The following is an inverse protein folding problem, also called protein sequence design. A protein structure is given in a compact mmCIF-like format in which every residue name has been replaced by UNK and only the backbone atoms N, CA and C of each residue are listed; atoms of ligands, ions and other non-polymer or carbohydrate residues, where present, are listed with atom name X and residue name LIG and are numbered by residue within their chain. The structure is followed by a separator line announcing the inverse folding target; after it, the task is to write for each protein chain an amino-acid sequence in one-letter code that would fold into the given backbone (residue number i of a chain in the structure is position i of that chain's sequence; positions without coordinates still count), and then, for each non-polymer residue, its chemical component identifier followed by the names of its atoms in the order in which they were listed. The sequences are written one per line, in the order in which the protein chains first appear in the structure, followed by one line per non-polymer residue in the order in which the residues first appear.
data_IF_733762398627
#
_entry.id   IF_733762398627
#
_cell.length_a   1.000
_cell.length_b   1.000
_cell.length_c   1.000
_cell.angle_alpha   90.00
_cell.angle_beta   90.00
_cell.angle_gamma   90.00
#
_symmetry.space_group_name_H-M   'P 1'
#
loop_
_entity.id
_entity.type
_entity.pdbx_description
1 polymer ?
#
# COMPACT_ATOMS: atom_id res chain seq x y z
N UNK A 1 -36.27 -13.52 -15.77
CA UNK A 1 -35.05 -14.11 -15.69
C UNK A 1 -34.39 -14.02 -16.52
N UNK A 2 -34.50 -14.59 -17.72
CA UNK A 2 -33.18 -14.97 -18.77
C UNK A 2 -32.92 -13.48 -19.57
N UNK A 3 -33.69 -12.93 -19.59
CA UNK A 3 -33.82 -11.14 -20.23
C UNK A 3 -32.69 -9.80 -19.29
N UNK A 4 -32.53 -10.30 -18.15
CA UNK A 4 -32.27 -9.60 -17.05
C UNK A 4 -30.62 -9.52 -17.52
N UNK A 5 -30.01 -11.21 -17.33
CA UNK A 5 -28.47 -11.67 -17.32
C UNK A 5 -28.28 -11.15 -18.75
N UNK A 6 -29.14 -11.34 -20.07
CA UNK A 6 -28.39 -10.67 -21.54
C UNK A 6 -27.94 -9.52 -21.36
N UNK A 7 -28.37 -8.48 -20.47
CA UNK A 7 -28.40 -7.15 -20.31
C UNK A 7 -27.03 -6.82 -19.79
N UNK A 8 -26.49 -6.39 -20.62
CA UNK A 8 -25.42 -5.42 -19.42
C UNK A 8 -25.90 -4.42 -18.49
N UNK A 9 -26.14 -3.49 -18.84
CA UNK A 9 -27.37 -2.48 -17.99
C UNK A 9 -27.72 -2.54 -16.80
N UNK A 10 -27.72 -4.48 -16.13
CA UNK A 10 -29.04 -5.00 -15.40
C UNK A 10 -27.86 -5.82 -14.59
N UNK A 11 -26.85 -5.00 -13.60
CA UNK A 11 -25.88 -5.93 -12.94
C UNK A 11 -26.31 -6.38 -11.61
N UNK A 12 -27.09 -5.44 -10.88
CA UNK A 12 -27.68 -5.99 -9.82
C UNK A 12 -29.15 -5.65 -9.49
N UNK A 13 -29.73 -6.46 -8.59
CA UNK A 13 -31.09 -6.37 -8.18
C UNK A 13 -31.14 -6.42 -6.57
N UNK A 14 -31.71 -5.17 -5.80
CA UNK A 14 -32.11 -5.96 -4.04
C UNK A 14 -30.61 -5.41 -3.30
N UNK A 15 -29.77 -5.20 -3.83
CA UNK A 15 -28.56 -4.85 -3.51
C UNK A 15 -28.47 -3.09 -2.62
N UNK A 16 -28.01 -3.05 -1.37
CA UNK A 16 -27.69 -1.22 -1.22
C UNK A 16 -26.48 -1.48 -2.23
N UNK A 17 -26.52 -0.24 -2.22
CA UNK A 17 -25.54 0.53 -3.28
C UNK A 17 -23.76 0.09 -2.68
N UNK A 18 -23.09 -0.09 -2.91
CA UNK A 18 -21.35 -0.26 -2.63
C UNK A 18 -21.41 0.45 -1.87
N UNK A 19 -20.62 0.15 -0.96
CA UNK A 19 -19.93 1.72 0.43
C UNK A 19 -18.91 0.41 1.10
N UNK A 20 -17.88 1.38 1.90
CA UNK A 20 -17.05 1.11 2.50
C UNK A 20 -16.75 2.01 3.68
N UNK A 21 -17.75 2.66 4.22
CA UNK A 21 -17.92 3.56 5.47
C UNK A 21 -18.42 3.16 6.61
N UNK A 22 -18.09 1.56 6.76
CA UNK A 22 -18.31 0.88 8.11
C UNK A 22 -17.95 1.63 9.10
N UNK A 23 -18.51 1.88 10.39
CA UNK A 23 -17.55 2.12 11.50
C UNK A 23 -17.97 1.52 12.76
N UNK A 24 -17.23 0.88 13.80
CA UNK A 24 -17.32 0.25 14.54
C UNK A 24 -17.04 0.55 15.87
N UNK A 25 -17.92 0.47 16.71
CA UNK A 25 -18.03 0.84 18.28
C UNK A 25 -18.12 0.35 18.94
N UNK A 26 -17.11 0.12 20.31
CA UNK A 26 -17.22 -1.03 21.17
C UNK A 26 -18.40 -0.61 22.19
N UNK A 27 -19.35 0.67 22.28
CA UNK A 27 -20.44 1.01 23.20
C UNK A 27 -21.30 1.67 22.49
N UNK A 28 -22.10 1.58 22.51
CA UNK A 28 -23.45 2.36 22.54
C UNK A 28 -23.00 4.03 22.75
N UNK A 29 -22.10 4.08 23.95
CA UNK A 29 -21.52 5.48 24.43
C UNK A 29 -20.88 6.06 22.98
N UNK A 30 -19.51 5.05 22.98
CA UNK A 30 -19.09 5.82 21.28
C UNK A 30 -19.97 5.93 20.30
N UNK A 31 -20.74 5.42 20.12
CA UNK A 31 -22.10 5.40 18.82
C UNK A 31 -22.41 6.41 18.94
N UNK A 32 -23.14 6.93 20.28
CA UNK A 32 -23.70 8.35 20.35
C UNK A 32 -22.89 9.69 20.10
N UNK A 33 -21.41 9.26 20.50
CA UNK A 33 -20.78 10.39 20.35
C UNK A 33 -19.39 10.44 19.29
N UNK A 34 -19.82 9.18 17.91
CA UNK A 34 -18.94 9.28 17.05
C UNK A 34 -17.86 9.20 17.22
N UNK A 35 -16.99 8.50 18.07
CA UNK A 35 -15.91 8.06 18.76
C UNK A 35 -15.74 6.82 18.88
N UNK A 36 -14.55 6.44 17.73
CA UNK A 36 -14.30 5.50 17.41
C UNK A 36 -12.89 4.69 17.88
N UNK A 37 -12.77 4.29 19.13
CA UNK A 37 -11.74 3.70 19.84
C UNK A 37 -11.12 2.69 18.99
N UNK A 38 -11.77 1.57 17.94
CA UNK A 38 -11.07 1.05 17.66
C UNK A 38 -10.23 1.53 16.15
N UNK A 39 -10.28 2.32 15.51
CA UNK A 39 -9.76 2.91 14.69
C UNK A 39 -8.43 3.71 15.04
N UNK A 40 -7.55 3.46 14.57
CA UNK A 40 -6.08 4.24 14.55
C UNK A 40 -5.65 5.02 13.23
N UNK A 41 -5.65 6.48 12.92
CA UNK A 41 -4.97 6.83 11.58
C UNK A 41 -3.48 6.48 11.50
N UNK A 42 -2.82 6.06 10.62
CA UNK A 42 -1.54 6.14 10.25
C UNK A 42 -1.06 7.78 9.80
N UNK A 43 -2.23 8.03 9.52
CA UNK A 43 -1.26 9.40 8.76
C UNK A 43 -0.51 10.56 9.52
N UNK A 44 0.51 10.98 8.93
CA UNK A 44 1.46 11.99 9.70
C UNK A 44 2.65 11.55 9.15
N UNK A 45 3.59 12.00 10.13
CA UNK A 45 5.51 12.26 9.33
C UNK A 45 5.99 10.98 9.97
N UNK A 46 6.85 10.56 9.16
CA UNK A 46 7.25 8.82 9.41
C UNK A 46 8.88 8.88 8.86
N UNK A 47 9.57 8.20 9.91
CA UNK A 47 10.99 7.70 9.68
C UNK A 47 10.81 6.79 8.45
N UNK A 48 11.81 7.36 7.18
CA UNK A 48 11.49 6.63 6.06
C UNK A 48 12.96 6.54 5.81
N UNK A 49 13.43 4.94 5.04
CA UNK A 49 14.68 5.19 4.46
C UNK A 49 14.74 4.30 2.78
N UNK A 50 14.89 5.25 2.12
CA UNK A 50 14.90 4.25 0.44
C UNK A 50 16.02 3.65 0.38
N UNK A 51 15.73 2.04 -0.29
CA UNK A 51 16.80 1.55 -1.01
C UNK A 51 16.60 1.51 -1.97
N UNK A 52 17.62 1.54 -3.10
CA UNK A 52 17.48 1.00 -4.58
C UNK A 52 17.42 -0.30 -4.98
N UNK A 53 17.72 -1.02 -3.86
CA UNK A 53 17.49 -2.36 -4.17
C UNK A 53 17.71 -3.00 -2.99
N UNK A 54 17.40 -4.54 -2.52
CA UNK A 54 17.73 -5.30 -1.45
C UNK A 54 18.79 -5.61 -0.27
N UNK A 55 20.17 -5.39 -1.50
CA UNK A 55 21.07 -5.29 -1.17
C UNK A 55 21.45 -4.04 -0.24
N UNK A 56 21.14 -2.89 -0.59
CA UNK A 56 20.77 -1.45 -0.06
C UNK A 56 20.45 -0.97 1.45
N UNK A 57 18.97 -2.13 1.99
CA UNK A 57 18.47 -2.19 2.54
C UNK A 57 19.45 -2.12 3.79
N UNK A 58 19.11 -1.50 4.92
CA UNK A 58 19.59 -1.58 5.89
C UNK A 58 19.87 -2.91 6.78
N UNK A 59 20.83 -3.48 7.45
CA UNK A 59 20.92 -4.67 8.23
C UNK A 59 19.55 -4.77 9.14
N UNK A 60 18.76 -5.44 9.32
CA UNK A 60 18.32 -5.38 10.53
C UNK A 60 16.67 -4.74 10.32
N UNK A 61 16.32 -4.39 9.56
CA UNK A 61 15.39 -3.04 9.33
C UNK A 61 14.10 -3.68 10.14
N UNK A 62 14.33 -5.03 10.07
CA UNK A 62 12.62 -5.52 10.60
C UNK A 62 12.71 -5.88 12.00
N UNK A 63 13.27 -5.33 12.83
CA UNK A 63 13.68 -5.41 14.37
C UNK A 63 13.21 -4.51 14.95
N UNK A 64 12.34 -4.59 15.90
CA UNK A 64 11.75 -3.82 16.46
C UNK A 64 12.83 -3.18 17.14
N UNK A 65 13.89 -2.63 17.49
CA UNK A 65 14.74 -2.09 18.09
C UNK A 65 15.77 -1.36 16.94
N UNK A 66 15.39 -1.32 16.45
CA UNK A 66 16.11 -0.52 14.85
C UNK A 66 16.22 0.69 15.17
N UNK A 67 17.33 1.41 15.02
CA UNK A 67 17.41 3.08 15.47
C UNK A 67 17.28 4.05 14.35
N UNK A 68 15.83 4.37 13.81
CA UNK A 68 15.42 5.36 13.15
C UNK A 68 16.07 6.83 12.88
N UNK A 69 16.55 6.87 13.78
CA UNK A 69 17.21 8.70 14.18
C UNK A 69 17.30 9.52 12.86
N UNK A 70 18.56 8.87 12.33
CA UNK A 70 18.55 9.21 11.22
C UNK A 70 18.43 9.37 9.93
N UNK A 71 17.38 8.37 9.33
CA UNK A 71 16.78 8.42 8.90
C UNK A 71 15.62 9.75 7.84
N UNK A 72 15.13 9.73 7.08
CA UNK A 72 14.35 11.07 6.63
C UNK A 72 12.88 10.86 6.91
N UNK A 73 12.39 11.98 6.82
CA UNK A 73 10.96 12.08 7.21
C UNK A 73 10.48 12.30 6.20
N UNK A 74 9.01 11.10 5.83
CA UNK A 74 8.03 11.41 5.04
C UNK A 74 6.29 11.49 5.04
N UNK A 75 5.91 11.73 5.14
CA UNK A 75 4.42 12.22 4.62
C UNK A 75 3.19 10.95 4.11
N UNK A 76 2.78 10.38 5.23
CA UNK A 76 1.65 9.53 5.09
C UNK A 76 0.15 10.04 4.92
N UNK A 77 -0.43 10.09 3.91
CA UNK A 77 -0.24 9.21 2.70
C UNK A 77 0.36 10.01 1.94
N UNK A 78 1.38 9.28 1.17
CA UNK A 78 1.86 9.92 -0.35
C UNK A 78 2.35 9.26 -1.49
N UNK A 79 2.66 9.59 -2.46
CA UNK A 79 3.33 8.42 -3.52
C UNK A 79 4.99 8.66 -3.41
N UNK A 80 6.10 7.78 -2.90
CA UNK A 80 7.07 8.28 -2.46
C UNK A 80 7.84 8.77 -3.98
N UNK A 81 7.04 8.65 -5.08
CA UNK A 81 7.75 9.28 -5.98
C UNK A 81 7.56 10.51 -6.17
N UNK A 82 6.70 11.26 -5.57
CA UNK A 82 6.19 12.45 -5.15
C UNK A 82 7.31 12.91 -4.25
N UNK A 83 7.57 12.36 -3.85
CA UNK A 83 8.57 13.06 -2.85
C UNK A 83 10.09 12.92 -2.42
N UNK A 84 10.22 12.55 -4.16
CA UNK A 84 11.56 12.81 -5.09
C UNK A 84 12.42 11.54 -4.86
N UNK A 85 11.75 10.06 -4.20
CA UNK A 85 12.23 8.91 -4.08
C UNK A 85 11.82 7.84 -5.87
N UNK A 86 12.59 7.30 -6.22
CA UNK A 86 12.94 6.85 -7.68
C UNK A 86 12.11 7.72 -8.46
N UNK A 87 11.12 6.77 -9.76
CA UNK A 87 10.77 7.05 -10.24
C UNK A 87 9.60 6.68 -10.93
N UNK A 88 8.18 6.79 -11.44
CA UNK A 88 7.55 5.92 -11.77
C UNK A 88 7.68 5.40 -12.89
N UNK A 89 7.10 3.93 -12.61
CA UNK A 89 7.49 2.85 -13.87
C UNK A 89 5.92 2.33 -14.11
N UNK A 90 6.72 2.25 -15.60
CA UNK A 90 5.26 1.68 -16.20
C UNK A 90 5.39 0.39 -16.36
N UNK A 91 4.80 -0.79 -15.44
CA UNK A 91 5.67 -2.08 -15.07
C UNK A 91 3.75 -2.74 -15.99
N UNK A 92 3.17 -2.53 -16.64
CA UNK A 92 1.83 -3.14 -16.96
C UNK A 92 2.16 -4.28 -18.08
N UNK A 93 3.70 -4.51 -18.62
CA UNK A 93 3.84 -5.38 -19.58
C UNK A 93 5.55 -6.07 -19.04
N UNK A 94 6.28 -5.01 -18.27
CA UNK A 94 7.28 -5.59 -17.96
C UNK A 94 7.76 -5.40 -16.69
N UNK A 95 8.45 -6.05 -16.08
CA UNK A 95 9.26 -5.59 -15.01
C UNK A 95 10.67 -5.02 -14.72
N UNK A 96 10.07 -4.45 -13.51
CA UNK A 96 11.52 -3.05 -13.46
C UNK A 96 12.80 -4.38 -13.75
N UNK A 97 13.46 -4.67 -13.43
CA UNK A 97 14.59 -5.89 -14.01
C UNK A 97 14.83 -5.89 -15.53
N UNK A 98 13.66 -6.11 -16.04
CA UNK A 98 13.38 -6.67 -17.38
C UNK A 98 14.50 -5.69 -18.64
N UNK A 99 15.85 -6.48 -19.40
CA UNK A 99 16.72 -6.08 -19.84
C UNK A 99 17.54 -5.89 -19.25
N UNK A 100 17.59 -5.81 -17.64
CA UNK A 100 18.95 -5.35 -16.66
C UNK A 100 19.22 -6.53 -16.03
N UNK A 101 18.91 -7.48 -15.34
CA UNK A 101 19.28 -8.47 -14.50
C UNK A 101 18.24 -9.78 -15.20
N UNK A 102 19.14 -10.96 -15.56
CA UNK A 102 18.97 -12.26 -16.15
C UNK A 102 18.52 -12.88 -14.27
N UNK A 103 17.22 -13.22 -14.36
CA UNK A 103 16.67 -13.90 -13.09
C UNK A 103 16.27 -15.87 -13.28
N UNK A 104 16.80 -16.22 -12.60
CA UNK A 104 16.71 -17.66 -12.88
C UNK A 104 15.29 -17.69 -11.93
N UNK A 105 14.51 -18.79 -12.67
CA UNK A 105 13.19 -19.09 -12.28
C UNK A 105 13.64 -19.62 -10.44
N UNK A 106 12.63 -18.84 -9.61
CA UNK A 106 12.59 -18.61 -8.14
C UNK A 106 13.36 -17.83 -7.69
N UNK A 107 14.06 -16.98 -8.01
CA UNK A 107 15.22 -16.09 -7.66
C UNK A 107 14.55 -14.83 -7.64
N UNK A 108 14.86 -13.70 -6.63
CA UNK A 108 14.33 -12.33 -6.13
C UNK A 108 15.69 -11.41 -7.03
N UNK A 109 15.33 -9.92 -7.91
CA UNK A 109 16.33 -9.71 -8.53
C UNK A 109 17.14 -8.70 -7.56
N UNK A 110 18.35 -8.69 -7.54
CA UNK A 110 18.86 -8.11 -6.30
C UNK A 110 19.83 -6.17 -6.70
N UNK A 111 19.27 -6.06 -7.75
CA UNK A 111 20.14 -4.92 -8.22
C UNK A 111 18.80 -3.85 -8.82
N UNK A 112 17.44 -4.03 -9.33
CA UNK A 112 16.82 -3.57 -10.21
C UNK A 112 15.47 -3.91 -9.64
N UNK A 113 15.14 -3.92 -8.53
CA UNK A 113 14.01 -4.08 -7.29
C UNK A 113 13.88 -3.18 -6.74
N UNK A 114 13.57 -2.10 -6.44
CA UNK A 114 13.33 -1.05 -5.92
C UNK A 114 12.75 -1.02 -4.17
N UNK A 115 13.20 -1.04 -2.88
CA UNK A 115 12.66 -1.64 -1.42
C UNK A 115 12.36 -0.34 -0.38
#
# INVERSE_FOLDING_TARGET
MQNKIKNPLFYEENRIAAHSDHKYYVSEAEFVQDIQSLKKSLDGVWKFHYAKNMAEAPDGFYKNDIDCRNWEDIHVPAHIQLEGYDKPQYVNVQYPWDGHEVIEPGEIPTRFNPT
#
